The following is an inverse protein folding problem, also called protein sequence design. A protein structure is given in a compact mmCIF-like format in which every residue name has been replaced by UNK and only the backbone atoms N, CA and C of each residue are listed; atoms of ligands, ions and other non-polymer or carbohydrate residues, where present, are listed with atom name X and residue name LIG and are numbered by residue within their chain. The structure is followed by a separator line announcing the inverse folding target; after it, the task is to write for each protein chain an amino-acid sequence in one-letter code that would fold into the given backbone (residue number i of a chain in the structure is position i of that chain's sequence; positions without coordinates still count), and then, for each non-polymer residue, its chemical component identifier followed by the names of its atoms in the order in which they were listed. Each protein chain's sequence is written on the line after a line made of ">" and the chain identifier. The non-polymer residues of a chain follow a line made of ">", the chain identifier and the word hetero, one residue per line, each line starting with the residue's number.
data_IF_789590746516
#
_entry.id   IF_789590746516
#
_cell.length_a   1.000
_cell.length_b   1.000
_cell.length_c   1.000
_cell.angle_alpha   90.00
_cell.angle_beta   90.00
_cell.angle_gamma   90.00
#
_symmetry.space_group_name_H-M   'P 1'
#
loop_
_entity.id
_entity.type
_entity.pdbx_description
1 polymer ?
#
# COMPACT_ATOMS: atom_id res chain seq x y z
N UNK A 1 -19.48 7.66 -10.83
CA UNK A 1 -17.94 8.29 -10.97
C UNK A 1 -18.74 9.31 -11.54
N UNK A 2 -18.49 10.93 -11.49
CA UNK A 2 -18.15 12.30 -11.95
C UNK A 2 -17.53 12.18 -13.31
N UNK A 3 -18.07 12.88 -14.36
CA UNK A 3 -17.77 12.94 -15.61
C UNK A 3 -16.10 13.06 -15.88
N UNK A 4 -15.39 13.99 -14.63
CA UNK A 4 -14.18 13.86 -14.57
C UNK A 4 -13.08 12.96 -13.79
N UNK A 5 -14.02 12.06 -13.20
CA UNK A 5 -13.19 11.06 -12.82
C UNK A 5 -13.32 9.83 -14.09
N UNK A 6 -14.12 9.59 -15.21
CA UNK A 6 -14.15 8.85 -16.10
C UNK A 6 -13.27 9.94 -17.00
N UNK A 7 -12.99 10.82 -17.72
CA UNK A 7 -12.37 11.13 -18.44
C UNK A 7 -10.67 11.05 -17.89
N UNK A 8 -10.16 11.12 -16.28
CA UNK A 8 -8.98 10.37 -15.75
C UNK A 8 -8.87 9.47 -16.37
N UNK A 9 -10.26 8.24 -16.06
CA UNK A 9 -9.68 7.21 -16.25
C UNK A 9 -8.91 6.91 -17.45
N UNK A 10 -9.80 7.46 -18.57
CA UNK A 10 -10.09 7.16 -19.97
C UNK A 10 -8.36 7.01 -20.23
N UNK A 11 -8.05 8.60 -20.04
CA UNK A 11 -6.25 9.45 -20.13
C UNK A 11 -5.19 8.63 -19.68
N UNK A 12 -5.36 7.46 -18.38
CA UNK A 12 -4.28 6.62 -17.77
C UNK A 12 -4.49 5.42 -19.48
N UNK A 13 -5.64 5.23 -20.37
CA UNK A 13 -6.18 4.10 -21.24
C UNK A 13 -5.09 4.67 -22.42
N UNK A 14 -4.74 6.14 -22.68
CA UNK A 14 -4.08 6.21 -23.78
C UNK A 14 -4.70 7.21 -24.63
N UNK A 15 -6.05 7.51 -24.37
CA UNK A 15 -6.89 8.43 -24.82
C UNK A 15 -6.25 10.01 -24.04
N UNK A 16 -6.22 10.93 -25.71
CA UNK A 16 -5.88 12.01 -25.24
C UNK A 16 -7.29 13.11 -24.65
N UNK A 17 -6.86 13.98 -23.77
CA UNK A 17 -7.54 15.00 -23.13
C UNK A 17 -8.37 15.63 -24.04
N UNK A 18 -7.77 15.74 -25.27
CA UNK A 18 -8.71 16.67 -25.76
C UNK A 18 -10.13 16.24 -26.90
N UNK A 19 -9.44 14.93 -27.04
CA UNK A 19 -10.88 14.17 -27.57
C UNK A 19 -11.87 13.40 -26.70
N UNK A 20 -11.83 13.25 -25.16
CA UNK A 20 -12.27 12.95 -24.15
C UNK A 20 -13.14 14.11 -23.34
N UNK A 21 -12.89 15.33 -23.75
CA UNK A 21 -13.35 16.74 -23.46
C UNK A 21 -14.32 17.17 -23.54
N UNK A 22 -14.20 16.43 -25.09
CA UNK A 22 -15.14 17.20 -26.10
C UNK A 22 -16.60 15.90 -26.61
N UNK A 23 -16.35 14.72 -26.19
CA UNK A 23 -17.39 13.85 -25.94
C UNK A 23 -18.48 14.39 -25.07
N UNK A 24 -19.63 13.45 -25.32
CA UNK A 24 -20.99 13.65 -24.40
C UNK A 24 -20.69 12.54 -22.78
N UNK A 25 -21.65 12.64 -22.05
CA UNK A 25 -21.56 11.86 -20.94
C UNK A 25 -21.48 10.23 -21.31
N UNK A 26 -22.72 10.27 -21.84
CA UNK A 26 -23.04 8.71 -22.19
C UNK A 26 -21.66 8.26 -23.33
N UNK A 27 -21.41 8.79 -24.12
CA UNK A 27 -20.42 8.35 -24.67
C UNK A 27 -18.82 7.68 -23.82
N UNK A 28 -18.80 8.72 -22.91
CA UNK A 28 -17.27 8.57 -22.10
C UNK A 28 -17.87 7.64 -21.03
N UNK A 29 -19.10 7.21 -20.75
CA UNK A 29 -19.61 6.07 -20.37
C UNK A 29 -19.72 4.84 -20.98
N UNK A 30 -20.06 4.97 -22.08
CA UNK A 30 -19.58 3.61 -22.86
C UNK A 30 -18.26 3.37 -23.19
N UNK A 31 -17.47 4.17 -23.65
CA UNK A 31 -15.96 4.03 -24.34
C UNK A 31 -15.61 3.36 -23.10
N UNK A 32 -16.05 3.93 -21.11
CA UNK A 32 -15.21 3.31 -20.05
C UNK A 32 -15.58 1.88 -20.43
N UNK A 33 -16.88 1.90 -20.58
CA UNK A 33 -17.40 0.23 -20.10
C UNK A 33 -16.79 -0.83 -20.89
N UNK A 34 -16.75 -0.68 -22.12
CA UNK A 34 -16.31 -1.28 -23.46
C UNK A 34 -14.23 -1.38 -23.20
N UNK A 35 -13.40 -0.71 -22.68
CA UNK A 35 -12.46 -0.29 -22.31
C UNK A 35 -12.17 -1.35 -21.38
N UNK A 36 -12.98 -1.50 -20.71
CA UNK A 36 -13.34 -2.48 -18.83
C UNK A 36 -13.16 -3.94 -19.47
N UNK A 37 -14.20 -4.09 -20.47
CA UNK A 37 -15.24 -5.08 -20.36
C UNK A 37 -13.47 -6.20 -21.54
N UNK A 38 -13.13 -5.12 -22.02
CA UNK A 38 -11.89 -5.93 -23.00
C UNK A 38 -10.59 -6.22 -21.85
N UNK A 39 -10.54 -5.19 -21.13
CA UNK A 39 -9.44 -5.45 -20.41
C UNK A 39 -9.98 -6.87 -19.08
N UNK A 40 -11.14 -7.45 -18.72
CA UNK A 40 -11.57 -8.06 -17.66
C UNK A 40 -11.36 -9.35 -18.78
N UNK A 41 -12.04 -9.25 -20.10
CA UNK A 41 -11.47 -10.18 -21.03
C UNK A 41 -10.29 -10.71 -21.38
N UNK A 42 -9.48 -9.84 -21.53
CA UNK A 42 -7.92 -10.06 -21.85
C UNK A 42 -7.13 -10.92 -20.32
N UNK A 43 -7.45 -10.61 -18.94
CA UNK A 43 -7.09 -10.90 -18.06
C UNK A 43 -7.97 -12.39 -17.92
N UNK A 44 -9.07 -12.70 -18.34
CA UNK A 44 -9.73 -14.27 -18.26
C UNK A 44 -9.04 -14.80 -18.91
N UNK A 45 -9.01 -14.41 -20.50
CA UNK A 45 -8.12 -15.05 -21.53
C UNK A 45 -6.52 -15.30 -21.01
N UNK A 46 -5.84 -14.33 -20.45
CA UNK A 46 -4.35 -14.93 -20.11
C UNK A 46 -4.47 -15.74 -18.73
N UNK A 47 -5.48 -16.06 -18.27
CA UNK A 47 -5.16 -17.05 -17.24
C UNK A 47 -5.63 -18.39 -17.94
N UNK A 48 -6.72 -18.59 -19.08
CA UNK A 48 -6.92 -20.00 -19.49
C UNK A 48 -5.22 -20.42 -20.33
N UNK A 49 -4.65 -19.26 -20.69
CA UNK A 49 -3.46 -19.89 -21.90
C UNK A 49 -2.31 -20.37 -21.14
N UNK A 50 -2.07 -20.05 -19.58
CA UNK A 50 -1.13 -20.84 -18.55
C UNK A 50 -1.58 -21.31 -18.10
N UNK A 51 -3.00 -22.55 -18.60
CA UNK A 51 -3.08 -24.14 -17.84
C UNK A 51 -2.00 -25.59 -18.98
N UNK A 52 -0.67 -25.16 -18.56
CA UNK A 52 0.50 -26.32 -19.25
C UNK A 52 0.31 -27.25 -18.58
N UNK A 53 0.21 -28.23 -18.73
CA UNK A 53 0.10 -29.84 -18.24
C UNK A 53 1.16 -30.29 -18.74
N UNK A 54 2.36 -30.54 -17.42
CA UNK A 54 3.84 -30.86 -18.19
C UNK A 54 4.12 -32.34 -17.28
N UNK A 55 4.64 -33.28 -17.94
CA UNK A 55 4.81 -34.68 -17.94
C UNK A 55 5.99 -35.31 -17.19
N UNK A 56 6.71 -35.52 -16.20
CA UNK A 56 7.49 -35.67 -15.44
C UNK A 56 8.49 -36.88 -16.15
N UNK A 57 10.31 -36.85 -16.19
CA UNK A 57 10.81 -37.36 -17.19
C UNK A 57 11.29 -38.62 -16.35
N UNK A 58 11.59 -39.70 -16.92
CA UNK A 58 11.59 -40.97 -16.13
C UNK A 58 12.99 -41.61 -15.65
N UNK A 59 14.27 -40.37 -15.41
CA UNK A 59 15.20 -40.82 -16.02
C UNK A 59 16.05 -40.70 -14.08
N UNK A 60 15.21 -40.93 -13.08
CA UNK A 60 15.68 -40.22 -11.15
C UNK A 60 16.40 -41.26 -10.73
N UNK A 61 16.49 -42.40 -11.15
CA UNK A 61 17.08 -43.72 -9.78
C UNK A 61 18.58 -43.52 -10.12
N UNK A 62 19.19 -43.29 -11.33
CA UNK A 62 21.22 -43.61 -11.07
C UNK A 62 21.66 -42.23 -10.66
N UNK A 63 20.45 -40.96 -10.71
CA UNK A 63 21.40 -39.72 -10.16
C UNK A 63 21.43 -40.16 -8.98
N UNK A 64 20.54 -40.26 -8.12
CA UNK A 64 20.75 -40.35 -6.97
C UNK A 64 21.66 -41.50 -5.77
N UNK A 65 21.93 -42.65 -6.34
CA UNK A 65 22.92 -43.06 -6.30
C UNK A 65 24.40 -42.77 -6.41
N UNK A 66 24.75 -41.80 -7.57
CA UNK A 66 25.90 -40.83 -7.43
C UNK A 66 25.98 -39.87 -6.06
N UNK A 67 24.77 -39.20 -5.62
CA UNK A 67 24.41 -38.06 -4.79
C UNK A 67 24.59 -38.94 -3.39
N UNK A 68 24.27 -39.92 -3.10
CA UNK A 68 24.01 -41.26 -2.10
C UNK A 68 25.82 -41.31 -1.55
N UNK A 69 26.19 -41.83 -3.10
CA UNK A 69 27.73 -41.91 -2.62
C UNK A 69 28.88 -41.14 -2.66
N UNK A 70 28.29 -39.70 -3.44
CA UNK A 70 29.09 -38.21 -2.56
C UNK A 70 28.81 -37.85 -0.89
N UNK A 71 27.90 -38.30 -0.64
CA UNK A 71 27.53 -38.24 1.00
C UNK A 71 28.27 -39.07 1.86
N UNK A 72 28.52 -40.32 1.29
CA UNK A 72 29.47 -40.96 1.74
C UNK A 72 30.83 -41.04 2.22
N UNK A 73 31.71 -40.18 0.99
CA UNK A 73 32.63 -39.55 0.67
C UNK A 73 32.90 -38.87 1.89
N UNK A 74 32.22 -37.55 1.87
CA UNK A 74 31.99 -36.56 2.31
C UNK A 74 32.22 -36.77 4.32
N UNK A 75 31.74 -37.68 4.40
CA UNK A 75 31.64 -38.42 5.85
C UNK A 75 32.59 -39.38 6.31
N UNK A 76 33.33 -40.23 6.00
CA UNK A 76 33.59 -40.90 5.96
C UNK A 76 35.45 -40.50 6.41
N UNK A 77 35.76 -39.42 6.40
CA UNK A 77 37.05 -38.86 6.55
C UNK A 77 36.99 -38.90 8.34
N UNK A 78 38.27 -38.27 8.90
CA UNK A 78 37.96 -37.99 10.39
C UNK A 78 37.56 -36.79 10.81
N UNK A 79 37.79 -36.32 9.80
CA UNK A 79 37.22 -34.13 9.48
C UNK A 79 35.73 -34.90 8.38
N UNK A 80 34.29 -34.13 8.28
CA UNK A 80 33.50 -34.21 7.81
C UNK A 80 34.00 -32.71 6.72
N UNK A 81 33.44 -33.31 5.51
CA UNK A 81 33.41 -32.00 4.32
C UNK A 81 32.31 -31.41 4.11
N UNK A 82 32.25 -30.46 5.10
CA UNK A 82 31.15 -30.08 5.12
C UNK A 82 30.14 -29.36 3.42
N UNK A 83 31.22 -28.60 3.10
CA UNK A 83 30.59 -28.54 1.59
C UNK A 83 30.07 -29.19 0.37
N UNK A 84 30.88 -30.38 0.33
CA UNK A 84 30.78 -31.51 -0.61
C UNK A 84 29.26 -32.23 0.37
N UNK A 85 29.14 -32.55 1.15
CA UNK A 85 27.98 -32.97 1.97
C UNK A 85 26.18 -31.81 1.76
N UNK A 86 26.87 -31.01 2.01
CA UNK A 86 25.53 -30.06 1.27
C UNK A 86 25.10 -29.91 -0.19
N UNK A 87 26.44 -29.31 -0.73
CA UNK A 87 26.05 -29.85 -1.95
C UNK A 87 25.21 -31.09 -2.62
N UNK A 88 25.72 -32.24 -1.71
CA UNK A 88 24.88 -33.65 -2.14
C UNK A 88 23.63 -33.47 -2.00
N UNK A 89 23.39 -33.18 -0.90
CA UNK A 89 21.84 -32.93 0.19
C UNK A 89 21.22 -32.28 -0.80
N UNK A 90 21.29 -31.14 -0.91
CA UNK A 90 20.35 -30.33 -1.55
C UNK A 90 20.27 -30.79 -2.75
N UNK A 91 21.03 -31.61 -4.10
CA UNK A 91 20.45 -32.35 -4.90
C UNK A 91 19.38 -33.34 -4.85
N UNK A 92 19.74 -34.06 -3.51
CA UNK A 92 18.47 -34.90 -3.00
C UNK A 92 17.15 -34.08 -2.87
N UNK A 93 17.18 -33.13 -2.52
CA UNK A 93 15.86 -32.41 -1.88
C UNK A 93 15.27 -31.98 -3.33
N UNK A 94 15.87 -32.25 -4.54
CA UNK A 94 15.40 -31.99 -5.93
C UNK A 94 14.30 -33.22 -6.42
N UNK A 95 14.31 -34.44 -5.58
CA UNK A 95 13.78 -35.66 -5.75
C UNK A 95 12.63 -35.90 -4.28
N UNK A 96 12.98 -35.85 -3.01
CA UNK A 96 12.76 -36.35 -1.87
C UNK A 96 12.58 -35.55 -0.90
N UNK A 97 11.37 -35.56 0.20
CA UNK A 97 11.28 -34.61 1.43
C UNK A 97 12.09 -34.98 2.11
N UNK A 98 12.01 -34.02 3.32
CA UNK A 98 13.30 -33.64 4.43
C UNK A 98 13.07 -35.26 4.64
N UNK A 99 12.23 -36.09 5.38
CA UNK A 99 12.37 -37.52 6.17
C UNK A 99 12.88 -38.39 5.57
N UNK A 100 12.88 -38.44 4.37
CA UNK A 100 13.60 -39.32 3.02
C UNK A 100 14.95 -39.35 3.19
N UNK A 101 15.24 -37.64 2.76
CA UNK A 101 16.35 -37.13 2.68
C UNK A 101 17.47 -37.58 4.29
N UNK A 102 16.59 -37.56 5.04
CA UNK A 102 16.90 -38.06 6.34
C UNK A 102 17.74 -39.50 6.35
N UNK A 103 16.75 -40.56 6.40
CA UNK A 103 17.15 -41.78 5.99
C UNK A 103 18.19 -42.17 5.30
N UNK A 104 18.00 -41.75 3.64
CA UNK A 104 19.17 -41.54 3.06
C UNK A 104 20.72 -41.21 3.59
N UNK A 105 20.61 -40.37 3.95
CA UNK A 105 21.82 -39.90 4.57
C UNK A 105 22.11 -40.65 6.20
N UNK A 106 21.32 -41.15 6.97
CA UNK A 106 21.72 -41.52 7.74
C UNK A 106 22.14 -43.18 7.56
N UNK A 107 21.33 -43.65 6.52
CA UNK A 107 21.72 -45.35 5.64
C UNK A 107 23.45 -45.36 5.17
N UNK A 108 24.03 -43.79 5.26
CA UNK A 108 25.64 -43.76 4.65
C UNK A 108 26.20 -43.94 6.25
N UNK A 109 26.27 -43.12 7.18
CA UNK A 109 26.37 -42.61 7.96
C UNK A 109 26.37 -43.84 9.33
N UNK A 110 27.92 -43.43 10.50
CA UNK A 110 27.91 -44.40 11.16
C UNK A 110 27.01 -43.96 12.59
N UNK A 111 26.35 -45.21 13.30
CA UNK A 111 25.47 -44.97 14.56
C UNK A 111 26.25 -43.63 15.35
N UNK A 112 27.37 -43.54 15.50
CA UNK A 112 27.87 -42.46 16.26
C UNK A 112 27.53 -41.21 15.85
N UNK A 113 27.31 -40.63 14.71
CA UNK A 113 27.22 -39.12 14.16
C UNK A 113 25.89 -39.18 13.55
N UNK A 114 25.14 -40.21 13.89
CA UNK A 114 23.15 -39.76 13.50
C UNK A 114 22.63 -38.24 13.84
N UNK A 115 22.76 -38.07 15.23
CA UNK A 115 22.11 -36.70 15.87
C UNK A 115 22.77 -35.60 15.26
N UNK A 116 23.98 -35.66 14.62
CA UNK A 116 24.67 -34.71 13.86
C UNK A 116 24.17 -35.05 12.83
N UNK A 117 23.89 -35.75 11.87
CA UNK A 117 23.46 -35.78 10.25
C UNK A 117 22.16 -34.99 10.11
N UNK A 118 21.34 -36.29 10.63
CA UNK A 118 20.02 -35.28 11.17
C UNK A 118 19.85 -33.86 11.15
N UNK A 119 20.88 -33.53 12.27
CA UNK A 119 20.62 -31.30 12.26
C UNK A 119 21.54 -31.46 11.09
N UNK A 120 22.45 -31.63 10.40
CA UNK A 120 22.80 -31.10 9.21
C UNK A 120 21.81 -30.93 7.99
N UNK A 121 21.05 -32.63 7.77
CA UNK A 121 19.83 -32.21 6.89
C UNK A 121 18.98 -31.51 6.93
N UNK A 122 18.28 -31.21 8.65
CA UNK A 122 17.12 -30.16 8.68
C UNK A 122 17.75 -28.75 8.38
N UNK A 123 18.94 -28.52 8.63
CA UNK A 123 19.14 -27.43 8.22
C UNK A 123 19.87 -26.78 7.10
N UNK A 124 20.13 -27.99 6.83
CA UNK A 124 20.18 -27.69 4.98
C UNK A 124 19.02 -27.61 3.99
N UNK A 125 17.55 -28.28 4.69
CA UNK A 125 16.66 -28.20 3.85
C UNK A 125 15.84 -27.23 4.57
N UNK A 126 15.99 -26.25 5.70
CA UNK A 126 15.77 -25.00 6.29
C UNK A 126 16.44 -23.90 5.07
N UNK A 127 17.66 -24.60 4.62
CA UNK A 127 18.11 -23.20 3.45
C UNK A 127 17.64 -23.05 2.55
N UNK A 128 17.61 -24.36 1.92
CA UNK A 128 17.11 -24.71 0.43
C UNK A 128 15.56 -23.97 0.58
N UNK A 129 14.87 -24.07 1.59
CA UNK A 129 13.42 -23.38 1.76
C UNK A 129 12.88 -22.18 1.46
N UNK A 130 14.41 -21.71 2.10
CA UNK A 130 14.46 -19.78 2.03
C UNK A 130 15.34 -19.78 0.57
N UNK A 131 16.05 -20.32 -0.10
CA UNK A 131 16.24 -19.83 -1.34
C UNK A 131 15.46 -20.52 -2.12
N UNK A 132 14.85 -21.33 -2.38
CA UNK A 132 13.33 -21.31 -3.18
C UNK A 132 13.16 -20.00 -2.92
N UNK A 133 12.44 -20.09 -2.01
CA UNK A 133 11.60 -18.31 -1.96
C UNK A 133 12.27 -16.96 -2.29
N UNK A 134 13.72 -17.04 -1.97
CA UNK A 134 13.85 -15.99 -2.18
C UNK A 134 14.38 -15.90 -3.85
N UNK A 135 14.40 -17.05 -4.30
CA UNK A 135 14.28 -17.09 -5.65
C UNK A 135 12.83 -16.83 -6.63
N UNK A 136 11.40 -17.19 -6.13
CA UNK A 136 10.25 -16.74 -6.23
C UNK A 136 10.43 -15.37 -5.78
N UNK A 137 10.78 -14.60 -4.59
CA UNK A 137 10.62 -13.50 -4.73
C UNK A 137 11.40 -11.95 -5.84
N UNK A 138 12.58 -12.65 -6.20
CA UNK A 138 13.16 -12.55 -7.36
C UNK A 138 12.68 -12.29 -8.48
N UNK A 139 11.92 -13.70 -9.21
CA UNK A 139 10.72 -13.88 -9.91
C UNK A 139 9.63 -12.68 -10.19
N UNK A 140 9.50 -11.97 -8.98
CA UNK A 140 8.00 -11.41 -8.53
C UNK A 140 8.55 -9.93 -8.35
N UNK A 141 9.75 -9.49 -8.67
CA UNK A 141 10.50 -7.94 -8.48
C UNK A 141 9.67 -7.02 -9.20
N UNK A 142 8.97 -7.52 -10.26
CA UNK A 142 8.53 -6.45 -11.07
C UNK A 142 6.91 -6.54 -10.97
N UNK A 143 6.51 -7.07 -9.90
CA UNK A 143 4.83 -6.84 -9.25
C UNK A 143 4.75 -5.78 -8.36
N UNK A 144 3.69 -4.96 -8.26
CA UNK A 144 3.23 -4.11 -7.33
C UNK A 144 3.74 -4.44 -6.50
N UNK A 145 4.12 -3.34 -5.45
CA UNK A 145 4.75 -3.76 -3.78
C UNK A 145 3.49 -4.95 -3.15
N UNK A 146 2.58 -4.31 -2.88
CA UNK A 146 0.80 -5.15 -2.24
C UNK A 146 0.98 -6.34 -3.32
N UNK A 147 0.94 -6.80 -4.56
CA UNK A 147 0.64 -8.03 -4.65
C UNK A 147 2.16 -8.78 -5.09
N UNK A 148 3.14 -8.42 -4.91
CA UNK A 148 4.44 -9.26 -4.13
C UNK A 148 4.13 -9.37 -3.15
N UNK A 149 4.00 -8.88 -1.85
CA UNK A 149 3.44 -9.41 -0.78
C UNK A 149 2.79 -10.31 -0.50
N UNK A 150 1.62 -10.20 -0.97
CA UNK A 150 0.51 -11.48 -1.10
C UNK A 150 0.95 -12.41 -1.50
N UNK A 151 1.97 -12.02 -2.83
CA UNK A 151 2.09 -13.88 -3.47
C UNK A 151 3.19 -13.74 -2.68
N UNK A 152 4.33 -13.69 -1.99
CA UNK A 152 5.07 -13.65 -1.05
C UNK A 152 4.99 -14.54 0.26
N UNK A 153 3.60 -13.89 0.55
CA UNK A 153 2.94 -14.70 1.74
C UNK A 153 2.23 -15.57 1.85
N UNK A 154 1.83 -15.88 0.48
CA UNK A 154 0.82 -17.56 -0.06
C UNK A 154 2.07 -18.55 -0.19
N UNK A 155 2.95 -17.94 -0.85
CA UNK A 155 4.77 -19.17 -1.23
C UNK A 155 4.57 -19.44 0.05
N UNK A 156 5.18 -18.26 1.19
CA UNK A 156 5.75 -18.47 2.35
C UNK A 156 5.34 -19.80 3.53
N UNK A 157 3.60 -19.53 3.18
CA UNK A 157 2.48 -20.52 3.62
C UNK A 157 3.07 -21.75 3.66
N UNK A 158 3.45 -22.29 2.07
CA UNK A 158 3.53 -23.59 1.71
C UNK A 158 4.86 -23.71 1.57
N UNK A 159 5.95 -23.08 2.43
CA UNK A 159 7.01 -23.07 2.41
C UNK A 159 7.93 -25.11 3.11
N UNK A 160 6.87 -25.43 3.50
CA UNK A 160 7.07 -26.95 3.15
C UNK A 160 7.32 -27.86 2.61
N UNK A 161 6.39 -27.43 1.86
CA UNK A 161 6.04 -27.82 0.01
C UNK A 161 7.24 -27.60 -1.11
N UNK A 162 8.16 -28.20 -1.13
CA UNK A 162 9.54 -28.16 -1.73
C UNK A 162 8.95 -28.32 -3.30
N UNK A 163 8.21 -29.35 -3.62
CA UNK A 163 8.35 -29.90 -4.84
C UNK A 163 7.00 -28.62 -5.76
N UNK A 164 6.16 -28.02 -4.84
CA UNK A 164 5.13 -27.00 -4.80
C UNK A 164 5.96 -25.81 -5.58
N UNK A 165 7.24 -25.80 -4.25
CA UNK A 165 8.21 -24.15 -5.04
C UNK A 165 8.56 -24.29 -6.15
N UNK A 166 9.44 -25.59 -6.56
CA UNK A 166 10.06 -25.50 -7.27
C UNK A 166 9.15 -25.58 -8.73
N UNK A 167 7.97 -26.23 -8.79
CA UNK A 167 6.85 -26.08 -9.97
C UNK A 167 6.86 -24.86 -10.31
N UNK A 168 6.49 -23.76 -9.13
CA UNK A 168 6.24 -22.89 -9.33
C UNK A 168 7.16 -21.67 -9.72
N UNK A 169 8.71 -22.27 -10.14
CA UNK A 169 9.69 -21.32 -10.10
C UNK A 169 9.63 -21.68 -11.80
N UNK A 170 9.67 -22.70 -11.51
CA UNK A 170 9.67 -23.30 -13.30
C UNK A 170 9.02 -23.12 -14.05
N UNK A 171 7.58 -22.79 -13.75
CA UNK A 171 6.54 -22.15 -14.45
C UNK A 171 6.79 -20.71 -14.65
N UNK A 172 6.65 -20.16 -13.41
CA UNK A 172 7.76 -18.08 -13.78
C UNK A 172 8.89 -18.11 -14.69
N UNK A 173 10.01 -19.29 -14.74
CA UNK A 173 11.25 -18.89 -15.42
C UNK A 173 10.64 -18.96 -16.96
N UNK A 174 9.61 -19.88 -17.67
CA UNK A 174 9.49 -19.67 -19.28
C UNK A 174 9.13 -18.64 -19.45
N UNK A 175 10.11 -17.84 -20.11
CA UNK A 175 10.14 -16.32 -20.65
C UNK A 175 8.83 -15.68 -20.63
N UNK A 176 8.12 -16.25 -21.18
CA UNK A 176 6.88 -16.31 -21.87
C UNK A 176 6.10 -15.71 -20.58
N UNK A 177 6.05 -16.63 -19.73
CA UNK A 177 5.07 -16.52 -18.25
C UNK A 177 5.88 -15.27 -17.18
N UNK A 178 7.06 -15.05 -16.93
CA UNK A 178 7.24 -13.77 -16.53
C UNK A 178 6.34 -12.62 -16.51
N UNK A 179 7.03 -12.19 -18.13
CA UNK A 179 5.78 -11.03 -18.44
C UNK A 179 4.55 -11.08 -18.58
N UNK A 180 3.97 -11.94 -18.60
CA UNK A 180 2.76 -12.23 -18.44
C UNK A 180 2.08 -11.98 -16.92
N UNK A 181 2.48 -13.28 -15.95
CA UNK A 181 2.62 -12.92 -14.72
C UNK A 181 2.57 -11.08 -14.11
N UNK A 182 3.58 -10.85 -14.50
CA UNK A 182 3.89 -9.27 -14.12
C UNK A 182 2.79 -8.40 -14.62
N UNK A 183 2.49 -8.33 -16.26
CA UNK A 183 1.57 -7.86 -16.64
C UNK A 183 0.66 -8.12 -15.88
N UNK A 184 -0.14 -8.90 -15.42
CA UNK A 184 -1.60 -10.08 -14.95
C UNK A 184 -1.36 -9.23 -13.60
N UNK A 185 -0.16 -9.20 -12.41
CA UNK A 185 -0.26 -8.53 -11.29
C UNK A 185 -0.59 -7.51 -11.05
N UNK A 186 0.33 -6.36 -12.27
CA UNK A 186 0.04 -5.18 -12.31
C UNK A 186 -1.77 -4.38 -12.68
N UNK A 187 -2.10 -5.21 -13.60
CA UNK A 187 -3.69 -5.44 -14.28
C UNK A 187 -4.36 -5.65 -13.22
N UNK A 188 -4.20 -6.45 -12.01
CA UNK A 188 -4.90 -6.35 -10.72
C UNK A 188 -5.09 -5.88 -9.64
N UNK A 189 -3.64 -5.08 -9.73
CA UNK A 189 -3.30 -3.91 -8.81
C UNK A 189 -4.04 -2.64 -9.49
N UNK A 190 -3.81 -2.42 -10.85
CA UNK A 190 -4.47 -1.32 -11.39
C UNK A 190 -6.15 -0.98 -11.54
N UNK A 191 -6.81 -2.23 -11.82
CA UNK A 191 -8.02 -2.65 -11.24
C UNK A 191 -8.62 -2.25 -9.96
N UNK A 192 -7.75 -2.64 -9.06
CA UNK A 192 -8.50 -2.32 -7.84
C UNK A 192 -8.44 -1.00 -7.20
N UNK A 193 -6.65 -0.43 -7.56
CA UNK A 193 -6.53 1.02 -7.61
C UNK A 193 -7.34 1.73 -8.12
N UNK A 194 -7.43 1.72 -9.28
CA UNK A 194 -8.32 2.81 -9.87
C UNK A 194 -10.03 3.10 -10.10
N UNK A 195 -10.60 1.44 -9.54
CA UNK A 195 -11.82 1.01 -9.98
C UNK A 195 -12.39 0.83 -8.35
N UNK A 196 -11.90 0.34 -7.56
CA UNK A 196 -12.16 -0.29 -6.23
C UNK A 196 -11.40 0.31 -5.24
N UNK A 197 -11.21 1.73 -4.98
CA UNK A 197 -9.91 1.69 -4.22
C UNK A 197 -10.52 2.22 -2.72
N UNK A 198 -11.55 2.25 -2.30
CA UNK A 198 -11.96 1.61 -1.43
C UNK A 198 -11.83 0.24 -0.44
N UNK A 199 -11.75 -0.51 -1.67
CA UNK A 199 -11.34 -2.19 -1.52
C UNK A 199 -9.68 -2.28 -1.53
N UNK A 200 -9.24 -0.99 -2.20
CA UNK A 200 -7.44 -1.35 -1.63
C UNK A 200 -6.95 -1.77 -0.56
N UNK A 201 -7.43 -1.18 0.30
CA UNK A 201 -7.49 -1.88 2.12
C UNK A 201 -7.85 -3.31 2.23
N UNK A 202 -8.59 -3.53 1.95
CA UNK A 202 -9.40 -4.64 2.16
C UNK A 202 -8.50 -5.95 1.82
N UNK A 203 -8.33 -5.29 0.09
CA UNK A 203 -7.50 -6.44 -0.61
C UNK A 203 -6.21 -6.56 -0.04
N UNK A 204 -5.55 -5.99 0.78
CA UNK A 204 -4.35 -5.87 0.63
C UNK A 204 -3.88 -5.38 2.66
N UNK A 205 -4.96 -6.12 3.13
CA UNK A 205 -5.35 -5.46 4.62
C UNK A 205 -3.77 -5.74 5.58
N UNK A 206 -2.77 -7.14 4.89
CA UNK A 206 -2.02 -7.62 6.06
C UNK A 206 -0.61 -6.60 5.77
N UNK A 207 -0.48 -5.94 3.80
CA UNK A 207 0.51 -5.43 3.59
C UNK A 207 0.22 -3.95 4.38
N UNK A 208 -0.70 -3.30 4.44
CA UNK A 208 -1.10 -2.19 4.99
C UNK A 208 -0.36 -1.93 6.31
N UNK A 209 -1.12 -3.15 7.60
CA UNK A 209 -0.85 -3.08 8.25
C UNK A 209 0.66 -3.31 9.13
N UNK A 210 1.22 -3.80 8.47
CA UNK A 210 2.99 -4.18 8.57
C UNK A 210 4.09 -3.12 7.52
N UNK A 211 3.11 -2.44 6.52
CA UNK A 211 4.04 -1.50 5.98
C UNK A 211 4.86 -0.19 6.47
N UNK A 212 5.70 0.47 5.99
CA UNK A 212 6.14 2.00 6.41
C UNK A 212 5.19 2.59 6.28
N UNK A 213 3.98 2.56 4.98
CA UNK A 213 2.98 3.50 5.08
C UNK A 213 2.28 4.13 6.00
N UNK A 214 2.14 2.95 6.95
CA UNK A 214 0.90 3.19 8.15
C UNK A 214 1.98 4.00 8.71
N UNK A 215 3.46 3.75 9.13
CA UNK A 215 4.19 4.59 10.15
C UNK A 215 4.01 6.05 9.45
N UNK A 216 3.94 5.80 8.65
CA UNK A 216 3.80 7.53 7.55
C UNK A 216 2.73 7.89 7.79
N UNK A 217 1.93 7.85 7.76
CA UNK A 217 0.43 8.39 7.80
C UNK A 217 0.64 8.73 9.90
N UNK A 218 1.12 7.99 10.35
CA UNK A 218 0.97 8.05 11.91
C UNK A 218 2.04 9.42 12.04
N UNK A 219 2.86 9.88 11.44
CA UNK A 219 3.99 10.44 11.21
C UNK A 219 3.16 11.79 10.39
N UNK A 220 2.49 11.91 9.91
CA UNK A 220 1.37 12.93 9.09
C UNK A 220 0.51 13.31 10.48
N UNK A 221 -0.17 12.28 11.19
CA UNK A 221 -1.21 13.28 11.68
C UNK A 221 -0.66 13.75 13.08
N UNK A 222 0.48 12.95 13.73
CA UNK A 222 1.08 13.81 14.50
C UNK A 222 1.49 14.83 14.67
N UNK A 223 2.16 15.00 12.59
CA UNK A 223 2.90 16.37 12.61
C UNK A 223 1.16 17.76 12.01
N UNK A 224 -0.26 16.96 12.06
CA UNK A 224 -1.04 17.93 12.04
C UNK A 224 -1.66 18.47 13.18
N UNK A 225 -1.52 17.60 14.22
CA UNK A 225 -2.17 18.33 15.65
C UNK A 225 -1.13 17.86 17.48
N UNK A 226 -0.57 17.42 17.39
CA UNK A 226 0.49 16.86 18.46
C UNK A 226 -0.38 16.24 19.54
N UNK A 227 -1.81 15.73 19.10
CA UNK A 227 -2.69 15.57 19.87
C UNK A 227 -2.61 14.24 20.43
N UNK A 228 -1.97 13.21 19.41
CA UNK A 228 -2.24 11.59 19.83
C UNK A 228 -0.63 11.32 20.42
N UNK A 229 -0.92 10.32 20.98
CA UNK A 229 0.59 9.72 20.90
C UNK A 229 0.65 8.21 20.07
N UNK A 230 1.99 8.72 19.74
CA UNK A 230 2.26 6.67 18.57
C UNK A 230 2.24 5.99 18.76
N UNK A 231 1.62 5.64 19.89
CA UNK A 231 1.63 4.54 20.43
C UNK A 231 -0.11 3.95 20.37
N UNK A 232 -0.89 5.04 20.34
CA UNK A 232 -2.10 5.19 20.60
C UNK A 232 -2.86 4.94 18.95
N UNK A 233 -2.27 5.51 17.99
CA UNK A 233 -2.05 5.29 16.60
C UNK A 233 -1.71 4.42 16.18
N UNK A 234 -0.39 3.35 16.52
CA UNK A 234 -0.07 2.31 15.74
C UNK A 234 -1.16 0.81 16.27
N UNK A 235 -1.85 1.12 17.48
CA UNK A 235 -3.20 -0.05 17.85
C UNK A 235 -4.29 0.94 16.94
N UNK A 236 -4.58 1.76 16.19
CA UNK A 236 -5.46 1.87 14.82
C UNK A 236 -5.17 1.26 13.81
N UNK A 237 -6.58 0.99 12.72
CA UNK A 237 -6.26 0.32 11.90
C UNK A 237 -5.65 1.39 10.50
N UNK A 238 -5.39 1.17 9.50
CA UNK A 238 -4.55 1.80 8.85
C UNK A 238 -6.04 2.84 8.07
N UNK A 239 -7.02 2.36 7.63
CA UNK A 239 -8.26 3.23 7.23
C UNK A 239 -8.72 4.34 8.15
N UNK A 240 -8.91 3.67 9.43
CA UNK A 240 -8.77 4.63 10.87
C UNK A 240 -8.03 5.95 10.15
N UNK A 241 -7.07 5.70 10.17
CA UNK A 241 -5.68 6.09 10.64
C UNK A 241 -5.27 7.38 9.21
N UNK A 242 -6.43 6.83 8.16
CA UNK A 242 -6.73 8.03 6.83
C UNK A 242 -7.41 8.74 6.56
N UNK A 243 -8.70 7.91 7.50
CA UNK A 243 -9.82 8.75 7.61
C UNK A 243 -9.51 10.01 8.68
N UNK A 244 -8.97 9.86 9.67
CA UNK A 244 -8.40 10.92 10.94
C UNK A 244 -7.37 12.05 10.01
N UNK A 245 -6.66 11.45 9.12
CA UNK A 245 -5.63 12.18 8.31
C UNK A 245 -6.59 13.28 7.49
N UNK A 246 -7.54 12.69 7.01
CA UNK A 246 -8.61 13.13 5.80
C UNK A 246 -9.23 14.29 7.03
N UNK A 247 -9.62 13.74 7.77
CA UNK A 247 -10.53 15.40 8.55
C UNK A 247 -9.60 16.32 9.07
N UNK A 248 -8.40 15.76 9.49
CA UNK A 248 -7.46 17.13 10.27
C UNK A 248 -7.00 17.81 8.98
N UNK A 249 -6.87 17.31 7.84
CA UNK A 249 -6.58 18.05 6.57
C UNK A 249 -7.62 19.37 6.11
N UNK A 250 -8.78 18.90 6.38
CA UNK A 250 -9.87 19.98 6.26
C UNK A 250 -10.02 20.63 7.14
N UNK A 251 -9.90 20.08 8.48
CA UNK A 251 -10.30 21.09 9.79
C UNK A 251 -8.70 22.40 9.27
N UNK A 252 -7.83 21.54 9.05
CA UNK A 252 -6.41 22.83 8.75
C UNK A 252 -6.81 23.74 7.81
N UNK A 253 -6.96 23.19 7.00
CA UNK A 253 -7.66 23.94 5.49
C UNK A 253 -8.81 25.24 5.76
N UNK A 254 -9.48 24.98 6.99
CA UNK A 254 -10.46 25.37 6.95
C UNK A 254 -10.00 26.47 8.37
N UNK A 255 -9.03 26.50 8.85
CA UNK A 255 -8.14 27.32 9.67
C UNK A 255 -7.64 28.24 9.03
N UNK A 256 -7.06 27.59 8.42
CA UNK A 256 -6.38 28.55 7.39
C UNK A 256 -7.30 29.68 6.71
N UNK A 257 -8.36 29.33 5.95
CA UNK A 257 -9.32 29.93 5.48
C UNK A 257 -10.07 30.90 6.37
N UNK A 258 -10.42 30.29 7.45
CA UNK A 258 -10.77 31.73 8.87
C UNK A 258 -9.80 32.46 9.25
N UNK A 259 -8.80 32.16 9.45
CA UNK A 259 -7.44 32.91 9.79
C UNK A 259 -7.36 34.27 8.56
N UNK A 260 -7.42 33.84 7.64
CA UNK A 260 -7.25 34.82 6.09
C UNK A 260 -8.18 35.98 6.26
N UNK A 261 -9.57 35.39 6.41
CA UNK A 261 -10.96 36.13 6.44
C UNK A 261 -10.84 36.85 7.50
N UNK A 262 -10.66 36.32 9.07
CA UNK A 262 -10.40 37.28 10.05
C UNK A 262 -9.03 38.56 9.98
N UNK A 263 -8.01 38.21 9.09
CA UNK A 263 -6.85 38.75 9.10
C UNK A 263 -7.41 40.36 7.52
N UNK A 264 -8.81 39.91 6.77
CA UNK A 264 -8.71 40.66 6.05
C UNK A 264 -10.12 41.96 6.35
N UNK A 265 -10.84 41.12 7.56
CA UNK A 265 -11.23 42.37 8.24
C UNK A 265 -10.57 43.29 9.40
N UNK A 266 -9.84 42.54 9.97
CA UNK A 266 -9.06 43.27 10.56
C UNK A 266 -8.66 44.36 9.39
N UNK A 267 -8.09 44.25 8.58
CA UNK A 267 -7.98 45.62 7.32
C UNK A 267 -8.79 46.31 7.22
N UNK A 268 -9.79 45.70 6.70
CA UNK A 268 -11.47 46.48 6.32
C UNK A 268 -11.79 47.47 7.31
N UNK A 269 -11.79 46.96 8.63
CA UNK A 269 -12.45 47.45 9.99
C UNK A 269 -11.08 48.57 10.19
N UNK A 270 -10.01 48.12 10.15
CA UNK A 270 -8.87 49.38 10.52
C UNK A 270 -8.59 50.63 9.23
N UNK A 271 -9.09 50.41 8.14
CA UNK A 271 -9.18 51.26 7.36
C UNK A 271 -10.82 52.25 7.34
N UNK A 272 -11.48 51.87 7.64
CA UNK A 272 -12.95 52.51 8.14
C UNK A 272 -12.58 53.18 9.76
N UNK A 273 -11.99 52.83 10.23
CA UNK A 273 -11.39 53.30 11.84
C UNK A 273 -10.32 54.78 11.21
N UNK A 274 -9.48 54.34 10.60
CA UNK A 274 -8.76 55.62 10.02
C UNK A 274 -9.44 56.37 9.14
N UNK A 275 -10.41 56.34 8.76
CA UNK A 275 -11.67 57.22 7.71
C UNK A 275 -12.18 58.11 8.74
N UNK A 276 -12.70 57.60 9.65
CA UNK A 276 -13.51 57.99 10.72
C UNK A 276 -15.11 57.67 9.92
N UNK A 277 -15.45 56.63 8.97
CA UNK A 277 -16.42 56.27 8.83
C UNK A 277 -17.39 55.11 9.45
N UNK A 278 -18.22 55.68 9.87
CA UNK A 278 -19.38 55.04 10.32
C UNK A 278 -20.05 54.21 10.15
N UNK A 279 -20.72 54.82 8.46
CA UNK A 279 -21.31 53.81 7.84
C UNK A 279 -20.73 52.52 7.15
N UNK A 280 -19.91 52.84 6.81
CA UNK A 280 -18.70 51.68 6.20
C UNK A 280 -18.39 51.25 7.56
N UNK A 281 -18.01 51.22 8.53
CA UNK A 281 -17.68 50.58 9.63
C UNK A 281 -19.22 49.32 10.00
N UNK A 282 -20.06 49.86 9.92
CA UNK A 282 -21.57 48.97 10.89
C UNK A 282 -21.63 48.34 9.41
N UNK A 283 -21.25 48.66 7.83
CA UNK A 283 -21.76 47.51 6.75
C UNK A 283 -20.33 46.24 7.10
N UNK A 284 -19.23 46.97 7.38
CA UNK A 284 -18.38 45.99 7.06
C UNK A 284 -18.59 44.87 8.34
N UNK A 285 -18.71 45.18 9.67
CA UNK A 285 -19.45 44.55 10.75
C UNK A 285 -20.53 43.59 10.44
N UNK A 286 -21.70 43.88 10.05
CA UNK A 286 -22.74 43.50 9.55
C UNK A 286 -22.41 42.24 8.35
N UNK A 287 -21.23 42.46 7.56
CA UNK A 287 -20.87 41.44 6.40
C UNK A 287 -20.52 40.37 7.41
N UNK A 288 -19.45 41.06 7.83
CA UNK A 288 -18.22 39.69 9.09
C UNK A 288 -19.32 39.14 9.48
N UNK A 289 -20.04 39.21 10.65
CA UNK A 289 -20.90 38.46 11.26
C UNK A 289 -22.22 37.23 10.51
N UNK A 290 -21.88 37.51 9.16
CA UNK A 290 -22.75 36.77 8.07
C UNK A 290 -21.45 35.51 7.42
N UNK A 291 -20.55 35.51 8.11
CA UNK A 291 -19.12 34.55 7.56
C UNK A 291 -18.15 34.25 8.56
N UNK A 292 -18.31 34.86 9.35
CA UNK A 292 -17.90 35.22 11.02
C UNK A 292 -18.70 34.63 11.85
N UNK A 293 -17.84 33.60 13.24
CA UNK A 293 -18.64 33.68 14.41
C UNK A 293 -18.38 35.11 15.32
N UNK A 294 -19.61 35.32 16.18
CA UNK A 294 -19.85 36.45 16.95
C UNK A 294 -18.50 36.47 17.66
N UNK A 295 -17.84 35.77 18.10
CA UNK A 295 -16.65 35.90 19.06
C UNK A 295 -15.19 36.06 18.11
N UNK A 296 -15.09 35.74 16.87
CA UNK A 296 -14.34 36.24 15.85
C UNK A 296 -14.53 37.62 15.41
N UNK A 297 -15.59 37.85 15.12
CA UNK A 297 -16.04 39.39 15.10
C UNK A 297 -15.20 40.49 16.57
N UNK A 298 -16.08 40.21 17.51
CA UNK A 298 -15.23 40.42 18.69
C UNK A 298 -13.82 40.50 18.77
N UNK A 299 -13.04 39.64 18.33
CA UNK A 299 -11.62 39.90 18.18
C UNK A 299 -11.23 40.70 17.17
N UNK A 300 -11.55 40.85 16.39
CA UNK A 300 -11.72 42.02 15.16
C UNK A 300 -11.21 43.29 15.44
N UNK A 301 -12.53 43.54 16.43
CA UNK A 301 -13.04 44.81 16.28
C UNK A 301 -11.78 45.35 18.16
N UNK A 302 -12.14 44.23 18.55
CA UNK A 302 -11.09 44.56 19.81
C UNK A 302 -9.30 44.33 19.88
N UNK A 303 -8.61 44.19 18.30
CA UNK A 303 -7.63 44.63 18.08
C UNK A 303 -7.41 45.85 17.62
N UNK A 304 -8.74 47.05 17.73
CA UNK A 304 -8.63 48.11 17.78
C UNK A 304 -9.25 49.21 18.78
N UNK A 305 -8.87 49.96 19.03
CA UNK A 305 -8.91 50.78 20.43
C UNK A 305 -10.14 52.37 20.37
N UNK A 306 -11.18 51.05 20.12
CA UNK A 306 -12.22 51.94 19.70
C UNK A 306 -12.70 52.59 20.53
N UNK A 307 -12.68 52.57 22.12
CA UNK A 307 -13.47 53.05 23.22
C UNK A 307 -12.94 54.76 23.08
N UNK A 308 -12.43 55.16 22.14
CA UNK A 308 -11.89 56.53 22.00
C UNK A 308 -12.66 57.28 21.26
N UNK A 309 -13.23 56.27 20.54
CA UNK A 309 -14.10 56.62 19.19
C UNK A 309 -15.84 56.12 19.78
N UNK A 310 -16.65 57.23 20.68
CA UNK A 310 -17.82 56.87 20.87
C UNK A 310 -19.09 56.63 19.92
N UNK A 311 -18.78 57.16 18.75
CA UNK A 311 -20.14 56.84 17.82
C UNK A 311 -19.82 55.64 17.09
N UNK A 312 -18.39 55.06 16.82
CA UNK A 312 -18.48 53.59 16.12
C UNK A 312 -18.55 52.71 17.58
N UNK A 313 -18.38 53.03 18.53
CA UNK A 313 -18.39 52.08 19.75
C UNK A 313 -19.74 51.85 19.96
N UNK A 314 -20.62 52.76 19.84
CA UNK A 314 -22.07 52.63 20.15
C UNK A 314 -22.41 52.03 18.87
N UNK A 315 -22.47 52.52 18.01
CA UNK A 315 -22.55 51.62 16.55
C UNK A 315 -22.48 49.84 16.48
N UNK A 316 -21.20 49.73 17.18
CA UNK A 316 -21.00 48.46 17.14
C UNK A 316 -21.78 47.64 17.97
N UNK A 317 -21.94 48.57 19.35
CA UNK A 317 -22.76 47.77 20.42
C UNK A 317 -24.20 47.20 20.01
N UNK A 318 -24.73 48.73 19.30
CA UNK A 318 -26.21 48.18 18.38
C UNK A 318 -26.04 46.98 17.34
N UNK A 319 -25.28 47.04 17.23
CA UNK A 319 -25.25 46.15 15.68
C UNK A 319 -24.69 44.62 16.20
N UNK A 320 -24.32 44.10 17.55
CA UNK A 320 -23.99 43.16 17.92
C UNK A 320 -24.95 42.78 19.08
N UNK A 321 -25.67 43.79 19.14
CA UNK A 321 -27.59 43.26 20.30
C UNK A 321 -28.07 42.60 19.36
N UNK A 322 -28.28 43.27 18.16
CA UNK A 322 -29.40 43.17 17.11
C UNK A 322 -29.20 41.76 16.83
N UNK A 323 -27.74 40.98 16.56
CA UNK A 323 -27.45 39.70 16.18
C UNK A 323 -27.24 38.66 17.21
N UNK A 324 -27.94 39.13 18.02
CA UNK A 324 -27.80 37.61 19.42
C UNK A 324 -29.54 37.06 18.74
N UNK A 325 -28.80 35.81 18.84
CA UNK A 325 -30.21 34.75 19.07
C UNK A 325 -31.84 35.39 19.63
N UNK A 326 -32.88 35.21 19.55
CA UNK A 326 -33.72 35.68 20.45
C UNK A 326 -34.02 34.51 20.98
#
# INVERSE_FOLDING_TARGET
>A
MSRNEIITHLMQYGHSKETLDKMQTLELECLFKQNSKTRITDYLEAIKQNEVVEIANEDDASHIESEVGKIYYAISGELINFTALYDAIEKIFDQYGLNETIELVLSQSSDKRYRQMTQIVEVAYRAYQEELLAEIERLCEFYPPQEKFEQMRFYSSRRGDVAFLRKSIQKMRIQSNQASFSRIAQQKFSIIHDYYPDMMYESYEEFYENDEEKDAIIERIMALTGAYKRQQLKAKKFQVLKHMERVLLRDKEREKEEKALIKQYIKKVGEAIAQEDELAFGEIIKEALKVLEERDVQYVVEHFDIASNPLILQRFNIIMRDNRPK
#
